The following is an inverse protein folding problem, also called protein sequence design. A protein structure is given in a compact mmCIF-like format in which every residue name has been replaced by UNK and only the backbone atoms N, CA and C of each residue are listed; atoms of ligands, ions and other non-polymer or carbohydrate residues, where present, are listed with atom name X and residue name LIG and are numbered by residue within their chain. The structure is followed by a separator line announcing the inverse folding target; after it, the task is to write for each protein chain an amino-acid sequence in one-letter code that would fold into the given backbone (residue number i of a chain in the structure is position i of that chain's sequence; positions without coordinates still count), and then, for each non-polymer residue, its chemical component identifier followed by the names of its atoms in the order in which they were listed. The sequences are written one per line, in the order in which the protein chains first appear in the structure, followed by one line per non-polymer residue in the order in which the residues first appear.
data_IF_474050093937
#
_entry.id   IF_474050093937
#
_cell.length_a   1.000
_cell.length_b   1.000
_cell.length_c   1.000
_cell.angle_alpha   90.00
_cell.angle_beta   90.00
_cell.angle_gamma   90.00
#
_symmetry.space_group_name_H-M   'P 1'
#
loop_
_entity.id
_entity.type
_entity.pdbx_description
1 polymer ?
#
# COMPACT_ATOMS: atom_id res chain seq x y z
N UNK A 1 23.68 -2.19 8.18
CA UNK A 1 22.05 -2.99 9.12
C UNK A 1 21.29 -2.27 8.02
N UNK A 2 20.71 -2.85 7.48
CA UNK A 2 19.20 -2.49 7.16
C UNK A 2 18.15 -3.77 7.48
N UNK A 3 17.27 -3.12 8.50
CA UNK A 3 16.35 -3.95 8.60
C UNK A 3 15.38 -3.77 7.68
N UNK A 4 15.56 -5.29 6.48
CA UNK A 4 14.40 -4.96 5.88
C UNK A 4 13.03 -5.30 5.94
N UNK A 5 12.30 -4.36 6.82
CA UNK A 5 10.98 -4.25 6.20
C UNK A 5 10.60 -4.14 4.81
N UNK A 6 10.06 -5.35 4.43
CA UNK A 6 9.34 -5.46 3.28
C UNK A 6 8.16 -4.53 3.77
N UNK A 7 8.15 -2.95 3.11
CA UNK A 7 7.41 -1.94 2.65
C UNK A 7 6.22 -2.59 1.70
N UNK A 8 5.08 -3.08 1.89
CA UNK A 8 4.07 -3.68 0.91
C UNK A 8 2.99 -2.75 0.43
N UNK A 9 3.20 -2.11 -0.60
CA UNK A 9 1.98 -0.78 -1.22
C UNK A 9 1.21 -2.21 -1.83
N UNK A 10 0.03 -1.28 -0.93
CA UNK A 10 -1.59 -2.44 -2.37
C UNK A 10 -2.10 -0.53 -2.95
N UNK A 11 -1.88 -0.79 -4.84
CA UNK A 11 -2.75 0.40 -4.92
C UNK A 11 -3.82 -0.19 -5.71
N UNK A 12 -4.23 0.61 -6.47
CA UNK A 12 -5.18 0.50 -7.63
C UNK A 12 -5.20 1.43 -8.73
N UNK A 13 -5.03 0.91 -10.21
CA UNK A 13 -4.65 2.16 -11.43
C UNK A 13 -5.67 3.42 -11.36
N UNK A 14 -6.68 3.50 -10.62
CA UNK A 14 -7.98 4.44 -10.49
C UNK A 14 -7.30 5.53 -9.16
N UNK A 15 -6.33 5.36 -8.70
CA UNK A 15 -6.51 6.29 -7.70
C UNK A 15 -4.75 7.08 -7.75
N UNK A 16 -5.10 8.45 -8.41
CA UNK A 16 -4.31 9.44 -7.96
C UNK A 16 -2.79 9.40 -7.23
N UNK A 17 -3.51 9.03 -6.13
CA UNK A 17 -2.38 8.98 -4.42
C UNK A 17 -2.00 7.84 -4.58
N UNK A 18 -2.18 6.82 -4.96
CA UNK A 18 -1.46 5.38 -5.17
C UNK A 18 0.18 5.98 -6.14
N UNK A 19 -0.33 6.65 -7.26
CA UNK A 19 1.27 7.08 -7.95
C UNK A 19 1.61 8.16 -7.41
N UNK A 20 1.05 9.56 -6.70
CA UNK A 20 1.83 10.36 -5.43
C UNK A 20 2.99 9.39 -4.44
N UNK A 21 2.35 8.21 -3.84
CA UNK A 21 3.10 7.75 -3.31
C UNK A 21 4.22 6.77 -3.71
N UNK A 22 4.13 6.30 -5.07
CA UNK A 22 5.11 5.29 -5.42
C UNK A 22 6.17 5.98 -5.97
N UNK A 23 6.08 7.64 -6.66
CA UNK A 23 6.85 8.41 -6.36
C UNK A 23 7.79 9.23 -5.98
N UNK A 24 6.89 8.94 -4.77
CA UNK A 24 7.62 10.07 -3.53
C UNK A 24 8.54 8.76 -3.04
N UNK A 25 8.03 7.35 -2.70
CA UNK A 25 8.88 6.05 -2.25
C UNK A 25 9.96 6.19 -3.35
N UNK A 26 9.80 5.99 -4.84
CA UNK A 26 11.04 5.80 -5.59
C UNK A 26 11.93 6.81 -5.67
N UNK A 27 11.33 8.13 -4.91
CA UNK A 27 12.51 9.51 -5.12
C UNK A 27 13.43 9.25 -3.86
N UNK A 28 12.28 8.73 -2.39
CA UNK A 28 13.63 8.55 -1.45
C UNK A 28 14.44 7.01 -1.60
N UNK A 29 14.47 6.55 -2.40
CA UNK A 29 14.89 5.28 -2.40
C UNK A 29 14.45 4.15 -1.78
N UNK A 30 13.28 4.16 -1.53
CA UNK A 30 12.60 2.99 0.21
C UNK A 30 12.38 1.66 -1.19
N UNK A 31 12.86 1.08 -0.72
CA UNK A 31 12.29 -0.85 -1.28
C UNK A 31 10.68 -0.79 -1.37
N UNK A 32 10.10 -0.89 -1.90
CA UNK A 32 8.27 -1.19 -1.55
C UNK A 32 8.05 -2.40 -3.07
N UNK A 33 7.24 -3.33 -2.62
CA UNK A 33 6.50 -4.23 -3.47
C UNK A 33 5.11 -3.54 -3.78
N UNK A 34 5.41 -3.28 -4.81
CA UNK A 34 3.78 -2.51 -5.35
C UNK A 34 2.83 -4.29 -5.66
N UNK A 35 1.57 -4.03 -4.91
CA UNK A 35 0.74 -5.11 -5.46
C UNK A 35 -0.64 -3.92 -6.04
N UNK A 36 -1.09 -4.27 -7.24
CA UNK A 36 -2.10 -4.29 -7.54
C UNK A 36 -3.02 -4.49 -7.80
N UNK A 37 -4.40 -4.12 -6.86
CA UNK A 37 -5.42 -5.23 -6.44
C UNK A 37 -6.47 -5.19 -7.37
N UNK A 38 -6.00 -4.73 -8.85
CA UNK A 38 -7.00 -5.06 -9.65
C UNK A 38 -6.78 -5.95 -10.37
N UNK A 39 -4.91 -6.07 -10.70
CA UNK A 39 -4.36 -7.61 -11.41
C UNK A 39 -4.78 -8.42 -10.70
N UNK A 40 -4.23 -8.24 -9.14
CA UNK A 40 -4.31 -9.17 -7.46
C UNK A 40 -5.49 -9.09 -6.79
N UNK A 41 -7.10 -9.72 -7.36
CA UNK A 41 -7.90 -9.54 -6.76
C UNK A 41 -8.33 -10.31 -5.61
N UNK A 42 -7.31 -11.55 -5.56
CA UNK A 42 -7.31 -12.67 -4.54
C UNK A 42 -6.13 -12.24 -3.20
N UNK A 43 -5.79 -11.08 -3.57
CA UNK A 43 -5.57 -9.84 -2.33
C UNK A 43 -6.33 -8.84 -1.68
N UNK A 44 -7.50 -8.64 -2.21
CA UNK A 44 -8.96 -7.79 -1.26
C UNK A 44 -9.03 -7.94 -0.18
N UNK A 45 -9.35 -9.65 -0.34
CA UNK A 45 -9.42 -9.72 1.43
C UNK A 45 -8.69 -10.20 2.43
N UNK A 46 -7.14 -9.81 2.08
CA UNK A 46 -6.06 -9.46 2.98
C UNK A 46 -6.17 -8.05 3.29
N UNK A 47 -6.37 -7.08 2.08
CA UNK A 47 -6.67 -5.68 2.21
C UNK A 47 -8.03 -5.21 3.27
N UNK A 48 -8.84 -6.04 2.80
CA UNK A 48 -10.34 -6.03 3.69
C UNK A 48 -9.81 -6.48 5.39
N UNK A 49 -8.74 -7.30 5.62
CA UNK A 49 -8.94 -7.79 6.80
C UNK A 49 -7.72 -6.71 7.52
N UNK A 50 -7.01 -5.99 6.41
CA UNK A 50 -5.68 -5.26 7.24
C UNK A 50 -6.47 -3.43 7.21
N UNK A 51 -7.63 -3.41 6.57
CA UNK A 51 -8.07 -2.37 6.77
C UNK A 51 -9.51 -2.70 7.67
N UNK A 52 -9.85 -3.59 8.23
CA UNK A 52 -11.13 -3.63 8.94
C UNK A 52 -12.21 -3.73 8.06
N UNK A 53 -12.28 -3.85 7.19
CA UNK A 53 -13.84 -4.43 6.53
C UNK A 53 -13.65 -3.02 5.10
N UNK A 54 -13.20 -2.40 4.73
CA UNK A 54 -12.99 -0.66 4.06
C UNK A 54 -12.24 -1.05 2.91
N UNK A 55 -12.66 -0.94 1.88
CA UNK A 55 -12.01 -0.65 0.44
C UNK A 55 -11.25 0.44 0.19
N UNK A 56 -10.41 0.95 0.91
CA UNK A 56 -9.56 1.94 1.11
C UNK A 56 -8.19 1.96 0.32
N UNK A 57 -8.04 2.55 -0.63
CA UNK A 57 -6.46 2.86 -1.41
C UNK A 57 -6.33 4.42 -1.41
N UNK A 58 -4.65 4.39 -0.66
CA UNK A 58 -3.73 3.03 -0.80
C UNK A 58 -3.68 2.58 0.22
N UNK A 59 -3.04 1.46 0.38
CA UNK A 59 -2.66 1.05 2.11
C UNK A 59 -1.07 0.35 1.84
N UNK A 60 -0.67 1.01 3.06
CA UNK A 60 0.45 0.64 2.91
C UNK A 60 1.11 -0.19 4.33
N UNK A 61 1.87 -1.38 4.05
CA UNK A 61 2.25 -2.54 5.38
C UNK A 61 3.79 -2.20 5.57
N UNK A 62 3.84 -2.31 6.34
CA UNK A 62 5.59 -2.25 6.91
C UNK A 62 5.61 -3.15 8.38
N UNK A 63 6.05 -4.23 8.02
CA UNK A 63 6.19 -5.42 8.36
C UNK A 63 4.76 -5.53 9.56
N UNK A 64 4.72 -5.40 11.39
CA UNK A 64 3.72 -5.03 11.73
C UNK A 64 2.59 -3.51 11.67
N UNK A 65 3.29 -2.54 10.78
CA UNK A 65 2.51 -1.41 10.63
C UNK A 65 1.61 -1.22 9.77
N UNK A 66 0.00 -0.99 9.77
CA UNK A 66 -0.64 -1.32 9.00
C UNK A 66 -1.06 -0.07 8.68
N UNK A 67 -0.54 1.32 7.35
CA UNK A 67 -0.93 2.41 6.60
C UNK A 67 -2.24 2.48 6.33
N UNK A 68 -3.14 2.69 6.37
CA UNK A 68 -4.48 3.10 5.15
C UNK A 68 -5.00 4.78 4.66
N UNK A 69 -4.70 4.67 3.63
CA UNK A 69 -5.07 5.97 3.29
C UNK A 69 -3.73 6.68 3.04
N UNK A 70 -3.19 7.88 2.31
CA UNK A 70 -2.79 8.74 2.30
C UNK A 70 -3.49 9.71 3.04
N UNK A 71 -2.18 10.21 4.23
CA UNK A 71 -2.99 10.92 5.32
C UNK A 71 -3.99 10.70 6.18
N UNK A 72 -4.66 9.27 6.26
CA UNK A 72 -5.96 9.31 7.39
C UNK A 72 -6.90 9.42 6.95
N UNK A 73 -7.33 10.10 5.80
CA UNK A 73 -8.91 10.09 5.10
C UNK A 73 -9.17 9.61 4.32
N UNK A 74 -9.85 8.52 4.70
CA UNK A 74 -10.80 7.81 4.28
C UNK A 74 -12.07 7.97 3.55
#
# INVERSE_FOLDING_TARGET
MVTKHALIVYTRPDCSYSDALLHDLDKDGVAYEQIDLEAHPEQIPEMERLTGGERITPVMVEGDLVIVGYHGVG
#
